data_IF_292769264626
#
_entry.id   IF_292769264626
#
_cell.length_a   1.000
_cell.length_b   1.000
_cell.length_c   1.000
_cell.angle_alpha   90.00
_cell.angle_beta   90.00
_cell.angle_gamma   90.00
#
_symmetry.space_group_name_H-M   'P 1'
#
loop_
_entity.id
_entity.type
_entity.pdbx_description
1 polymer ?
#
# COMPACT_ATOMS: atom_id res chain seq x y z
N UNK A 1 -5.10 -20.77 -11.18
CA UNK A 1 -3.81 -20.88 -12.21
C UNK A 1 -3.30 -19.65 -12.66
N UNK A 2 -4.11 -19.77 -14.50
CA UNK A 2 -3.39 -18.85 -15.19
C UNK A 2 -3.81 -17.40 -14.89
N UNK A 3 -4.71 -17.19 -13.87
CA UNK A 3 -5.28 -15.66 -13.72
C UNK A 3 -4.06 -15.24 -12.40
N UNK A 4 -3.45 -15.82 -11.67
CA UNK A 4 -2.48 -15.66 -10.51
C UNK A 4 -1.46 -15.33 -11.35
N UNK A 5 -0.27 -16.32 -11.96
CA UNK A 5 0.50 -15.71 -12.72
C UNK A 5 0.59 -14.34 -13.48
N UNK A 6 -0.58 -13.97 -14.16
CA UNK A 6 -0.51 -12.71 -14.69
C UNK A 6 -0.73 -11.74 -13.79
N UNK A 7 -1.48 -11.47 -12.37
CA UNK A 7 -1.22 -10.70 -11.48
C UNK A 7 -0.30 -10.72 -10.66
N UNK A 8 0.73 -11.79 -10.62
CA UNK A 8 1.74 -11.88 -9.85
C UNK A 8 3.22 -11.45 -10.67
N UNK A 9 2.75 -11.19 -12.19
CA UNK A 9 3.64 -10.43 -13.43
C UNK A 9 3.48 -9.07 -13.12
N UNK A 10 2.41 -8.43 -13.02
CA UNK A 10 1.72 -7.09 -13.14
C UNK A 10 2.46 -6.96 -11.43
N UNK A 11 2.05 -7.60 -10.71
CA UNK A 11 3.08 -6.43 -9.29
C UNK A 11 4.60 -6.65 -9.52
N UNK A 12 4.96 -7.61 -9.88
CA UNK A 12 6.68 -7.11 -10.32
C UNK A 12 6.97 -6.36 -10.67
N UNK A 13 5.93 -5.95 -12.17
CA UNK A 13 6.64 -5.25 -12.90
C UNK A 13 6.05 -3.76 -12.24
N UNK A 14 5.25 -3.26 -11.40
CA UNK A 14 4.98 -2.18 -10.62
C UNK A 14 6.18 -2.37 -9.38
N UNK A 15 6.10 -3.15 -9.06
CA UNK A 15 7.74 -3.10 -8.11
C UNK A 15 8.92 -2.55 -8.45
N UNK A 16 9.15 -3.29 -9.59
CA UNK A 16 10.52 -2.25 -9.87
C UNK A 16 10.28 -1.42 -10.31
N UNK A 17 9.08 -0.55 -11.29
CA UNK A 17 8.86 0.44 -11.04
C UNK A 17 9.04 1.65 -10.94
N UNK A 18 8.53 0.82 -9.23
CA UNK A 18 8.09 1.74 -8.19
C UNK A 18 9.87 2.25 -7.69
N UNK A 19 10.60 1.26 -7.68
CA UNK A 19 11.69 1.32 -7.13
C UNK A 19 12.81 1.73 -8.32
N UNK A 20 12.70 2.00 -9.25
CA UNK A 20 13.42 2.61 -10.44
C UNK A 20 13.04 3.91 -10.23
N UNK A 21 11.71 4.18 -9.81
CA UNK A 21 11.03 5.54 -9.87
C UNK A 21 11.51 6.31 -8.51
N UNK A 22 11.67 5.80 -7.76
CA UNK A 22 12.34 5.99 -6.13
C UNK A 22 13.86 6.37 -6.18
N UNK A 23 15.00 5.17 -6.52
CA UNK A 23 16.02 5.90 -7.19
C UNK A 23 16.43 6.55 -7.95
N UNK A 24 15.52 6.83 -9.12
CA UNK A 24 15.85 8.31 -9.51
C UNK A 24 15.44 9.70 -9.33
N UNK A 25 14.50 9.50 -8.70
CA UNK A 25 13.93 10.73 -8.19
C UNK A 25 13.70 10.97 -6.80
N UNK A 26 13.48 10.21 -5.29
CA UNK A 26 13.00 10.06 -4.72
C UNK A 26 11.49 9.70 -3.58
N UNK A 27 11.35 9.52 -2.97
CA UNK A 27 10.67 8.86 -2.55
C UNK A 27 9.15 9.97 -2.26
N UNK A 28 9.53 11.27 -2.52
CA UNK A 28 8.59 12.79 -2.51
C UNK A 28 8.00 13.13 -3.80
N UNK A 29 8.59 11.82 -4.70
CA UNK A 29 8.13 12.84 -6.33
C UNK A 29 6.79 12.32 -6.44
N UNK A 30 5.99 12.99 -7.20
CA UNK A 30 4.76 12.57 -7.22
C UNK A 30 4.09 11.33 -8.21
N UNK A 31 5.17 11.19 -9.05
CA UNK A 31 5.09 9.74 -10.16
C UNK A 31 5.93 8.47 -9.21
N UNK A 32 6.15 8.51 -7.73
CA UNK A 32 6.54 7.44 -7.16
C UNK A 32 5.47 7.69 -6.01
N UNK A 33 4.42 8.27 -5.66
CA UNK A 33 3.69 8.20 -5.30
C UNK A 33 2.44 7.70 -5.88
N UNK A 34 1.93 8.19 -6.79
CA UNK A 34 1.07 7.43 -7.61
C UNK A 34 1.51 6.16 -8.39
N UNK A 35 2.59 5.68 -8.48
CA UNK A 35 2.83 4.45 -8.25
C UNK A 35 2.78 3.38 -7.19
N UNK A 36 3.14 4.20 -6.18
CA UNK A 36 2.48 3.07 -5.10
C UNK A 36 1.49 2.62 -4.86
N UNK A 37 0.56 3.86 -5.40
CA UNK A 37 -1.06 3.75 -4.96
C UNK A 37 -1.37 2.58 -5.97
N UNK A 38 -0.70 2.23 -7.54
CA UNK A 38 -1.03 1.51 -8.02
C UNK A 38 -0.40 0.03 -7.59
N UNK A 39 0.70 0.15 -6.85
CA UNK A 39 0.98 -1.10 -6.64
C UNK A 39 0.25 -1.46 -5.21
N UNK A 40 -0.17 -0.87 -4.15
CA UNK A 40 -1.07 -1.03 -3.06
C UNK A 40 -2.21 -1.51 -3.93
N UNK A 41 -3.08 -0.58 -4.84
CA UNK A 41 -4.18 -1.96 -5.41
C UNK A 41 -3.71 -3.02 -6.11
N UNK A 42 -2.82 -3.21 -6.84
CA UNK A 42 -2.46 -4.66 -7.05
C UNK A 42 -2.59 -5.49 -6.27
N UNK A 43 -1.78 -5.15 -4.77
CA UNK A 43 -1.66 -6.05 -4.34
C UNK A 43 -2.38 -6.32 -3.49
N UNK A 44 -3.74 -5.18 -3.10
CA UNK A 44 -5.34 -5.17 -2.59
C UNK A 44 -5.89 -6.20 -3.25
N UNK A 45 -5.94 -6.20 -4.59
CA UNK A 45 -6.71 -7.22 -5.88
C UNK A 45 -6.27 -8.57 -5.41
N UNK A 46 -5.35 -8.54 -5.45
CA UNK A 46 -4.31 -9.92 -5.21
C UNK A 46 -4.72 -10.99 -4.49
N UNK A 47 -4.63 -9.81 -3.21
CA UNK A 47 -5.07 -10.55 -2.01
C UNK A 47 -6.82 -10.47 -1.95
N UNK A 48 -7.43 -9.88 -2.56
CA UNK A 48 -8.96 -10.08 -2.60
C UNK A 48 -9.39 -11.50 -2.92
N UNK A 49 -8.34 -11.72 -4.40
CA UNK A 49 -8.13 -12.83 -4.63
C UNK A 49 -8.16 -13.99 -3.97
N UNK A 50 -6.73 -13.93 -3.20
CA UNK A 50 -6.36 -15.15 -2.41
C UNK A 50 -7.17 -15.17 -0.80
N UNK A 51 -7.92 -14.03 -0.29
CA UNK A 51 -7.86 -13.96 1.08
C UNK A 51 -9.57 -13.82 1.52
N UNK A 52 -10.16 -14.00 -0.32
CA UNK A 52 -11.68 -14.22 0.44
C UNK A 52 -12.16 -15.46 0.37
N UNK A 53 -11.04 -16.47 0.65
CA UNK A 53 -11.34 -18.08 1.58
C UNK A 53 -11.38 -17.88 2.92
N UNK A 54 -10.20 -17.08 3.32
CA UNK A 54 -10.38 -16.64 5.03
C UNK A 54 -10.35 -15.43 5.37
N UNK A 55 -11.83 -15.12 5.66
CA UNK A 55 -12.02 -14.38 7.02
C UNK A 55 -12.31 -12.66 6.72
N UNK A 56 -13.93 -12.39 6.43
CA UNK A 56 -13.95 -11.33 7.23
C UNK A 56 -13.57 -9.91 6.59
N UNK A 57 -14.35 -8.79 6.34
CA UNK A 57 -14.27 -7.19 5.95
C UNK A 57 -14.13 -6.53 7.31
N UNK A 58 -13.13 -6.81 7.92
CA UNK A 58 -12.70 -5.48 9.35
C UNK A 58 -12.16 -4.39 8.58
N UNK A 59 -12.40 -3.32 8.29
CA UNK A 59 -12.06 -1.82 7.79
C UNK A 59 -11.53 -1.61 9.06
N UNK A 60 -10.28 -1.80 9.52
CA UNK A 60 -9.42 -1.05 10.23
C UNK A 60 -8.54 0.13 9.64
N UNK A 61 -9.46 1.34 9.30
CA UNK A 61 -9.00 2.75 8.94
C UNK A 61 -8.48 2.65 10.74
N UNK A 62 -7.23 2.96 10.96
CA UNK A 62 -6.70 3.18 12.14
C UNK A 62 -6.85 5.01 11.76
N UNK A 63 -7.90 5.43 12.74
CA UNK A 63 -7.48 7.04 12.96
C UNK A 63 -6.14 7.56 13.67
N UNK A 64 -5.42 7.97 13.26
CA UNK A 64 -3.94 8.47 13.43
C UNK A 64 -3.88 9.15 14.88
N UNK A 65 -3.26 8.21 15.71
CA UNK A 65 -2.75 8.53 17.15
C UNK A 65 -2.33 10.45 16.78
N UNK A 66 -3.44 11.52 16.84
CA UNK A 66 -3.41 12.69 17.36
C UNK A 66 -2.56 12.59 18.96
N UNK A 67 -1.66 12.90 19.07
CA UNK A 67 -0.71 13.18 20.22
C UNK A 67 -1.47 14.53 20.93
N UNK A 68 -2.24 14.48 21.90
CA UNK A 68 -3.04 15.50 22.45
C UNK A 68 -1.69 16.36 23.33
N UNK A 69 -0.55 17.14 22.91
CA UNK A 69 0.43 17.46 23.78
C UNK A 69 -0.16 18.64 24.61
N UNK A 70 -1.22 18.25 25.51
CA UNK A 70 -1.92 19.07 26.20
C UNK A 70 -1.80 18.79 27.81
N UNK A 71 -0.99 18.50 28.53
CA UNK A 71 -0.61 17.39 29.62
C UNK A 71 0.76 18.03 30.13
N UNK A 72 1.71 19.18 30.06
CA UNK A 72 2.52 19.71 30.47
C UNK A 72 2.56 20.98 31.21
N UNK A 73 0.94 21.86 31.03
CA UNK A 73 0.86 22.88 32.34
C UNK A 73 -0.57 22.84 32.55
N UNK A 74 -0.77 21.72 33.96
CA UNK A 74 -1.23 22.37 34.82
C UNK A 74 -1.72 20.58 36.17
N UNK A 75 -0.96 20.61 36.94
CA UNK A 75 -1.26 20.72 38.23
C UNK A 75 0.28 20.63 39.26
#
# INVERSE_FOLDING_TARGET
MIRDDILRQKLEKARQKLYVLQAKHGFSHASVLRQSVILDNLINQYNRHFYIKEKNPTTQVQPAERGTFDEVLSS
#
